data_IF_277958193391
#
_entry.id   IF_277958193391
#
_cell.length_a   1.000
_cell.length_b   1.000
_cell.length_c   1.000
_cell.angle_alpha   90.00
_cell.angle_beta   90.00
_cell.angle_gamma   90.00
#
_symmetry.space_group_name_H-M   'P 1'
#
loop_
_entity.id
_entity.type
_entity.pdbx_description
1 polymer ?
#
# COMPACT_ATOMS: atom_id res chain seq x y z
N UNK A 1 18.82 2.41 -9.01
CA UNK A 1 17.47 3.20 -9.91
C UNK A 1 17.86 3.28 -11.39
N UNK A 2 18.84 3.30 -12.11
CA UNK A 2 18.59 3.11 -13.18
C UNK A 2 18.20 1.85 -14.06
N UNK A 3 18.83 0.98 -13.58
CA UNK A 3 18.16 -0.47 -14.40
C UNK A 3 16.92 -0.87 -13.88
N UNK A 4 16.14 -0.04 -12.91
CA UNK A 4 14.86 -0.24 -12.60
C UNK A 4 13.54 0.36 -13.86
N UNK A 5 14.55 1.84 -14.03
CA UNK A 5 13.45 2.13 -14.76
C UNK A 5 13.92 2.10 -16.33
N UNK A 6 15.53 1.44 -16.86
CA UNK A 6 15.88 0.83 -18.09
C UNK A 6 14.67 -1.05 -18.29
N UNK A 7 14.40 -1.31 -17.11
CA UNK A 7 13.75 -2.84 -16.83
C UNK A 7 12.25 -2.39 -17.41
N UNK A 8 11.65 -1.32 -16.62
CA UNK A 8 10.70 -0.63 -16.79
C UNK A 8 10.50 -0.16 -18.24
N UNK A 9 11.33 0.60 -18.84
CA UNK A 9 10.86 1.13 -20.68
C UNK A 9 10.51 -0.11 -21.12
N UNK A 10 11.87 -0.93 -21.31
CA UNK A 10 11.53 -2.36 -21.85
C UNK A 10 10.66 -2.96 -21.53
N UNK A 11 9.70 -3.28 -20.86
CA UNK A 11 8.36 -3.68 -20.59
C UNK A 11 7.22 -3.10 -21.11
N UNK A 12 7.54 -1.57 -21.31
CA UNK A 12 6.49 -0.86 -21.90
C UNK A 12 6.47 -0.86 -23.16
N UNK A 13 7.94 -1.01 -24.06
CA UNK A 13 8.51 -1.08 -25.10
C UNK A 13 7.60 -2.61 -25.73
N UNK A 14 7.60 -3.61 -24.63
CA UNK A 14 7.50 -4.91 -25.24
C UNK A 14 5.83 -4.61 -25.33
N UNK A 15 5.37 -3.93 -24.33
CA UNK A 15 3.47 -3.72 -24.37
C UNK A 15 2.86 -3.39 -25.41
N UNK A 16 3.41 -2.04 -25.14
CA UNK A 16 3.12 -1.41 -26.83
C UNK A 16 3.35 -2.24 -28.07
N UNK A 17 4.67 -3.02 -28.26
CA UNK A 17 4.76 -3.84 -29.46
C UNK A 17 3.36 -5.24 -29.55
N UNK A 18 3.04 -5.53 -28.49
CA UNK A 18 1.71 -6.78 -28.22
C UNK A 18 0.79 -5.67 -28.50
N UNK A 19 0.50 -4.61 -28.15
CA UNK A 19 -0.65 -4.03 -28.58
C UNK A 19 -0.58 -3.44 -29.70
N UNK A 20 0.38 -3.34 -30.54
CA UNK A 20 0.31 -2.58 -31.97
C UNK A 20 0.15 -4.04 -32.80
N UNK A 21 0.39 -5.20 -32.56
CA UNK A 21 0.55 -6.67 -33.28
C UNK A 21 -0.99 -6.88 -33.27
N UNK A 22 -1.36 -6.70 -31.98
CA UNK A 22 -2.76 -7.11 -31.61
C UNK A 22 -3.82 -6.07 -32.10
N UNK A 23 -3.45 -5.02 -32.88
CA UNK A 23 -4.68 -3.72 -33.52
C UNK A 23 -5.71 -4.43 -34.51
N UNK A 24 -4.90 -5.40 -34.86
CA UNK A 24 -5.66 -6.01 -36.19
C UNK A 24 -6.69 -7.06 -35.78
N UNK A 25 -6.15 -7.90 -34.97
CA UNK A 25 -7.06 -8.73 -34.15
C UNK A 25 -8.59 -8.64 -33.49
N UNK A 26 -9.61 -8.96 -34.26
CA UNK A 26 -11.01 -8.67 -33.51
C UNK A 26 -12.15 -9.67 -33.07
N UNK A 27 -12.35 -9.37 -31.89
CA UNK A 27 -13.55 -10.35 -31.55
C UNK A 27 -14.57 -10.08 -31.38
N UNK A 28 -15.58 -11.36 -31.05
CA UNK A 28 -16.83 -10.55 -31.21
C UNK A 28 -16.81 -10.54 -29.34
N UNK A 29 -17.67 -9.40 -28.64
CA UNK A 29 -17.84 -9.04 -27.29
C UNK A 29 -19.30 -9.48 -26.82
N UNK A 30 -20.43 -10.24 -26.31
CA UNK A 30 -21.29 -10.46 -26.39
C UNK A 30 -21.07 -9.82 -24.26
N UNK A 31 -22.21 -9.15 -24.48
CA UNK A 31 -22.45 -8.24 -23.14
C UNK A 31 -24.02 -8.52 -23.07
N UNK A 32 -24.47 -9.68 -21.97
CA UNK A 32 -25.31 -9.89 -21.57
C UNK A 32 -26.77 -10.30 -22.59
N UNK A 33 -27.68 -9.10 -23.39
CA UNK A 33 -28.49 -9.49 -24.35
C UNK A 33 -27.84 -8.81 -25.98
N UNK A 34 -26.40 -8.44 -25.81
CA UNK A 34 -26.17 -7.38 -27.08
C UNK A 34 -24.91 -8.22 -27.32
N UNK A 35 -24.49 -8.60 -28.74
CA UNK A 35 -23.16 -8.79 -29.38
C UNK A 35 -22.68 -7.93 -30.06
N UNK A 36 -21.81 -7.23 -29.74
CA UNK A 36 -20.46 -6.30 -30.19
C UNK A 36 -19.50 -6.91 -31.30
N UNK A 37 -20.07 -7.17 -32.84
CA UNK A 37 -19.01 -7.73 -33.78
C UNK A 37 -17.80 -7.05 -34.00
N UNK A 38 -16.87 -7.60 -34.67
CA UNK A 38 -15.33 -7.14 -35.03
C UNK A 38 -14.70 -6.16 -34.49
N UNK A 39 -15.03 -6.54 -32.54
CA UNK A 39 -14.39 -5.08 -31.70
C UNK A 39 -12.82 -5.75 -31.80
N UNK A 40 -12.02 -4.36 -31.70
CA UNK A 40 -10.42 -4.67 -31.63
C UNK A 40 -10.32 -5.04 -30.23
N UNK A 41 -9.60 -6.52 -30.39
CA UNK A 41 -8.94 -7.46 -28.91
C UNK A 41 -8.29 -6.14 -28.01
N UNK A 42 -7.46 -5.13 -28.42
CA UNK A 42 -6.73 -4.07 -27.28
C UNK A 42 -8.20 -3.46 -26.73
N UNK A 43 -8.76 -3.03 -27.50
CA UNK A 43 -10.15 -2.17 -26.72
C UNK A 43 -11.44 -2.84 -25.73
N UNK A 44 -11.17 -4.44 -25.93
CA UNK A 44 -11.78 -5.14 -25.24
C UNK A 44 -11.28 -5.55 -24.07
N UNK A 45 -10.12 -5.37 -24.06
CA UNK A 45 -9.33 -5.70 -22.74
C UNK A 45 -9.09 -4.67 -22.21
N UNK A 46 -8.72 -3.23 -22.70
CA UNK A 46 -8.68 -1.96 -22.10
C UNK A 46 -9.98 -1.71 -21.33
N UNK A 47 -11.17 -1.75 -22.07
CA UNK A 47 -12.65 -1.73 -21.40
C UNK A 47 -12.91 -2.81 -19.69
N UNK A 48 -12.31 -4.05 -20.30
CA UNK A 48 -12.34 -4.97 -18.97
C UNK A 48 -11.31 -4.92 -18.23
N UNK A 49 -10.17 -4.03 -18.29
CA UNK A 49 -9.18 -3.54 -17.37
C UNK A 49 -9.55 -1.84 -16.40
N UNK A 50 -10.55 -1.06 -17.21
CA UNK A 50 -11.05 -0.24 -16.49
C UNK A 50 -12.06 -0.75 -15.73
N UNK A 51 -12.94 -1.15 -16.28
CA UNK A 51 -14.32 -2.15 -14.92
C UNK A 51 -13.94 -2.75 -14.29
N UNK A 52 -12.84 -3.71 -14.16
CA UNK A 52 -12.07 -4.25 -13.14
C UNK A 52 -11.38 -2.96 -12.20
N UNK A 53 -10.47 -2.25 -12.34
CA UNK A 53 -10.00 -1.14 -12.05
C UNK A 53 -11.00 -0.61 -10.86
N UNK A 54 -12.28 0.01 -11.98
CA UNK A 54 -13.61 0.26 -11.06
C UNK A 54 -14.50 -0.33 -9.98
N UNK A 55 -14.29 -1.83 -9.85
CA UNK A 55 -14.74 -2.64 -9.21
C UNK A 55 -14.40 -2.50 -8.08
N UNK A 56 -12.96 -2.59 -8.03
CA UNK A 56 -12.09 -2.37 -6.32
C UNK A 56 -12.29 -1.03 -5.89
N UNK A 57 -13.22 0.21 -6.54
CA UNK A 57 -13.10 1.39 -5.42
C UNK A 57 -14.29 1.09 -4.51
N UNK A 58 -15.50 0.53 -4.19
CA UNK A 58 -16.05 0.11 -3.35
C UNK A 58 -15.74 -0.37 -2.24
N UNK A 59 -14.60 -1.78 -2.31
CA UNK A 59 -13.55 -1.94 -1.62
C UNK A 59 -12.91 -1.33 -0.70
N UNK A 60 -12.29 -0.38 -1.90
CA UNK A 60 -11.70 0.60 -1.42
C UNK A 60 -11.95 1.74 0.02
N UNK A 61 -12.87 2.17 -0.04
CA UNK A 61 -13.92 2.51 1.00
C UNK A 61 -14.60 2.07 2.24
N UNK A 62 -14.34 0.79 2.42
CA UNK A 62 -14.54 -0.34 3.13
C UNK A 62 -13.31 -0.69 4.11
N UNK A 63 -12.35 0.26 3.92
CA UNK A 63 -11.44 -0.06 5.13
C UNK A 63 -11.24 0.96 6.03
N UNK A 64 -11.96 0.05 7.68
CA UNK A 64 -11.36 1.03 8.48
C UNK A 64 -9.96 0.57 8.71
N UNK A 65 -9.03 2.13 9.22
CA UNK A 65 -8.47 2.07 10.25
C UNK A 65 -8.31 1.42 11.10
N UNK A 66 -7.79 -0.32 11.38
CA UNK A 66 -7.46 -0.75 12.67
C UNK A 66 -6.59 0.18 13.33
N UNK A 67 -7.29 0.96 14.59
CA UNK A 67 -6.38 1.67 15.50
C UNK A 67 -5.22 0.86 16.14
N UNK A 68 -4.04 0.85 15.10
CA UNK A 68 -2.50 0.43 16.03
C UNK A 68 -3.05 0.50 16.97
N UNK A 69 -2.58 -0.58 18.42
CA UNK A 69 -2.51 -0.45 19.61
C UNK A 69 -1.99 0.45 20.17
N UNK A 70 -2.67 1.25 21.34
CA UNK A 70 -1.80 2.37 21.76
C UNK A 70 0.11 1.27 22.11
N UNK A 71 1.26 2.37 22.01
CA UNK A 71 2.51 1.73 21.88
C UNK A 71 2.25 1.52 23.79
N UNK A 72 2.90 0.14 24.45
CA UNK A 72 2.57 0.63 25.81
C UNK A 72 4.37 1.30 25.66
N UNK A 73 4.10 2.13 26.31
CA UNK A 73 5.16 2.64 26.95
C UNK A 73 6.03 2.23 27.96
N UNK A 74 7.24 1.47 27.68
CA UNK A 74 8.02 0.81 28.54
C UNK A 74 8.23 1.55 29.82
N UNK A 75 7.99 0.71 30.75
CA UNK A 75 8.71 1.28 32.12
C UNK A 75 9.97 1.51 31.66
N UNK A 76 10.44 2.98 32.21
CA UNK A 76 11.79 3.18 32.00
C UNK A 76 12.01 2.59 33.64
N UNK A 77 13.29 1.83 33.79
CA UNK A 77 13.90 1.25 34.74
C UNK A 77 14.64 2.50 35.56
N UNK A 78 14.62 2.71 36.50
CA UNK A 78 15.40 3.31 36.96
C UNK A 78 16.71 2.87 37.51
N UNK A 79 17.49 3.23 37.13
CA UNK A 79 19.18 3.28 37.25
C UNK A 79 19.67 3.41 38.70
N UNK A 80 20.04 2.53 39.56
CA UNK A 80 20.57 2.99 40.67
C UNK A 80 20.49 4.38 41.66
N UNK A 81 19.97 4.40 42.82
CA UNK A 81 20.66 5.49 43.94
C UNK A 81 20.92 4.43 45.11
N UNK A 82 22.15 3.73 44.84
CA UNK A 82 22.71 2.96 46.12
C UNK A 82 24.45 3.42 45.78
N UNK A 83 24.76 4.92 46.49
CA UNK A 83 25.43 5.19 47.14
C UNK A 83 25.22 6.60 48.06
N UNK A 84 25.70 6.92 49.09
CA UNK A 84 25.92 7.88 50.06
C UNK A 84 24.89 8.08 51.20
N UNK A 85 24.99 7.45 52.03
CA UNK A 85 24.59 7.51 53.88
C UNK A 85 25.33 8.83 54.27
N UNK A 86 25.69 9.95 54.40
CA UNK A 86 26.07 10.87 55.46
C UNK A 86 25.03 10.51 56.69
N UNK A 87 25.89 9.16 58.06
CA UNK A 87 25.10 9.95 59.52
C UNK A 87 25.48 11.85 59.59
N UNK A 88 24.62 11.80 60.05
CA UNK A 88 24.32 12.77 61.65
C UNK A 88 22.68 13.35 61.51
N UNK A 89 21.87 13.15 62.44
CA UNK A 89 20.75 14.24 62.61
C UNK A 89 20.91 13.81 64.29
N UNK A 90 20.15 14.37 64.93
CA UNK A 90 19.46 15.86 64.92
C UNK A 90 20.51 17.42 65.82
N UNK A 91 20.31 18.55 65.39
CA UNK A 91 20.24 19.53 66.63
C UNK A 91 19.06 19.67 66.65
N UNK A 92 18.71 19.31 68.04
CA UNK A 92 17.19 20.01 68.98
C UNK A 92 17.86 20.94 69.59
N UNK A 93 17.36 22.32 69.58
CA UNK A 93 17.58 23.45 70.75
C UNK A 93 16.38 23.48 71.17
N UNK A 94 16.29 23.76 72.51
CA UNK A 94 15.04 23.80 73.67
C UNK A 94 14.88 22.57 74.82
N UNK A 95 15.23 23.34 76.44
CA UNK A 95 15.65 24.43 76.84
C UNK A 95 16.63 23.87 78.22
#
# INVERSE_FOLDING_TARGET
MLFKLIFFLLCLVIALFFIGFNLENRCDVSIIFHTFKDVPVVLSLLAAYVVGAFSVIPFLFGRRKKKSPPAVKEPKKKEDKQKNVPKNGPQIPIV
#
